data_IF_677443150014
#
_entry.id   IF_677443150014
#
_cell.length_a   1.000
_cell.length_b   1.000
_cell.length_c   1.000
_cell.angle_alpha   90.00
_cell.angle_beta   90.00
_cell.angle_gamma   90.00
#
_symmetry.space_group_name_H-M   'P 1'
#
loop_
_entity.id
_entity.type
_entity.pdbx_description
1 polymer ?
#
# COMPACT_ATOMS: atom_id res chain seq x y z
N UNK A 1 12.70 -27.84 -20.10
CA UNK A 1 12.75 -26.59 -21.14
C UNK A 1 13.11 -26.89 -22.34
N UNK A 2 12.65 -26.61 -23.28
CA UNK A 2 12.03 -26.82 -24.81
C UNK A 2 12.52 -25.82 -25.68
N UNK A 3 13.35 -25.42 -26.37
CA UNK A 3 13.57 -24.42 -27.15
C UNK A 3 11.97 -24.19 -28.55
N UNK A 4 11.81 -22.89 -28.63
CA UNK A 4 10.55 -22.87 -29.80
C UNK A 4 11.08 -21.29 -30.55
N UNK A 5 11.88 -22.04 -32.12
CA UNK A 5 12.94 -20.91 -32.60
C UNK A 5 13.90 -19.96 -32.15
N UNK A 6 14.46 -20.45 -31.29
CA UNK A 6 15.45 -20.26 -30.21
C UNK A 6 14.77 -19.50 -28.86
N UNK A 7 13.66 -19.71 -28.98
CA UNK A 7 12.46 -19.10 -27.47
C UNK A 7 12.80 -20.40 -26.48
N UNK A 8 12.59 -19.95 -25.12
CA UNK A 8 12.55 -21.06 -24.35
C UNK A 8 10.68 -21.49 -23.89
N UNK A 9 10.70 -22.44 -24.05
CA UNK A 9 9.27 -23.02 -23.08
C UNK A 9 9.50 -23.71 -22.12
N UNK A 10 9.07 -23.29 -21.06
CA UNK A 10 8.97 -24.29 -19.88
C UNK A 10 8.16 -24.81 -19.45
N UNK A 11 8.02 -25.89 -18.83
CA UNK A 11 6.86 -26.71 -18.44
C UNK A 11 6.69 -26.75 -16.89
N UNK A 12 6.52 -26.03 -15.91
CA UNK A 12 6.41 -26.21 -14.29
C UNK A 12 5.59 -26.88 -13.83
N UNK A 13 6.10 -27.35 -12.57
CA UNK A 13 4.91 -28.31 -11.85
C UNK A 13 5.11 -28.17 -10.45
N UNK A 14 4.29 -27.77 -9.72
CA UNK A 14 4.26 -27.28 -8.29
C UNK A 14 2.89 -28.09 -7.60
N UNK A 15 3.22 -29.12 -5.97
CA UNK A 15 2.34 -29.35 -5.26
C UNK A 15 2.78 -28.48 -4.06
N UNK A 16 1.46 -28.01 -3.67
CA UNK A 16 1.34 -27.25 -2.65
C UNK A 16 0.37 -28.28 -1.16
N UNK A 17 0.70 -28.36 -0.09
CA UNK A 17 -0.24 -28.77 1.08
C UNK A 17 -0.07 -27.75 2.21
N UNK A 18 -1.45 -27.61 2.14
CA UNK A 18 -2.09 -26.67 4.14
C UNK A 18 -2.89 -27.45 4.15
N UNK A 19 -2.58 -27.25 5.81
CA UNK A 19 -3.35 -28.44 7.17
C UNK A 19 -3.76 -26.81 8.03
N UNK A 20 -4.48 -26.01 8.19
CA UNK A 20 -5.51 -25.52 8.89
C UNK A 20 -5.79 -26.36 10.32
N UNK A 21 -5.82 -25.70 11.64
CA UNK A 21 -6.62 -25.58 12.67
C UNK A 21 -6.98 -24.63 13.65
N UNK A 22 -8.12 -24.30 13.13
CA UNK A 22 -8.83 -23.20 14.45
C UNK A 22 -9.33 -23.99 15.92
N UNK A 23 -9.17 -23.20 16.48
CA UNK A 23 -9.28 -23.64 18.11
C UNK A 23 -10.18 -22.61 18.42
N UNK A 24 -11.39 -23.25 18.99
CA UNK A 24 -12.47 -22.25 19.63
C UNK A 24 -12.46 -23.14 20.76
N UNK A 25 -12.84 -22.46 22.20
CA UNK A 25 -13.32 -23.03 23.85
C UNK A 25 -13.66 -24.29 23.45
N UNK A 26 -14.97 -24.27 22.61
CA UNK A 26 -16.19 -25.32 22.37
C UNK A 26 -15.51 -26.27 21.29
N UNK A 27 -14.93 -26.08 20.15
CA UNK A 27 -14.79 -26.84 18.88
C UNK A 27 -13.56 -26.42 18.08
N UNK A 28 -12.84 -27.86 17.76
CA UNK A 28 -11.66 -27.05 16.41
C UNK A 28 -12.47 -27.72 15.60
N UNK A 29 -12.25 -26.69 14.59
CA UNK A 29 -12.11 -26.60 13.34
C UNK A 29 -11.06 -26.73 12.03
N UNK A 30 -11.17 -28.12 11.75
CA UNK A 30 -9.92 -28.38 10.29
C UNK A 30 -10.16 -28.17 9.42
N UNK A 31 -9.15 -27.67 8.57
CA UNK A 31 -9.37 -27.58 7.13
C UNK A 31 -8.07 -27.81 6.84
N UNK A 32 -8.14 -28.33 4.83
CA UNK A 32 -6.93 -28.90 4.60
C UNK A 32 -7.15 -28.86 2.93
N UNK A 33 -6.55 -28.68 2.25
CA UNK A 33 -6.46 -28.41 1.22
C UNK A 33 -5.25 -28.58 -0.27
N UNK A 34 -4.87 -29.51 -1.04
CA UNK A 34 -4.19 -29.95 -1.87
C UNK A 34 -4.28 -28.66 -3.31
N UNK A 35 -3.25 -28.32 -3.28
CA UNK A 35 -2.87 -27.69 -4.67
C UNK A 35 -2.28 -28.17 -5.46
N UNK A 36 -2.30 -28.58 -6.67
CA UNK A 36 -1.72 -28.84 -7.58
C UNK A 36 -1.44 -27.58 -9.05
N UNK A 37 -0.82 -26.95 -9.43
CA UNK A 37 -0.23 -25.85 -10.43
C UNK A 37 0.48 -26.50 -11.53
N UNK A 38 0.00 -26.42 -12.47
CA UNK A 38 0.53 -26.35 -13.86
C UNK A 38 1.37 -25.26 -14.53
N UNK A 39 2.08 -24.63 -14.77
CA UNK A 39 2.82 -23.61 -15.06
C UNK A 39 3.78 -23.56 -17.07
N UNK A 40 2.73 -23.45 -17.79
CA UNK A 40 3.16 -23.63 -19.04
C UNK A 40 3.93 -22.37 -19.47
N UNK A 41 5.07 -22.00 -19.73
CA UNK A 41 5.25 -20.77 -20.04
C UNK A 41 6.25 -20.12 -21.21
N UNK A 42 5.80 -19.10 -22.29
CA UNK A 42 6.76 -18.71 -23.27
C UNK A 42 7.34 -18.04 -22.92
N UNK A 43 8.55 -17.53 -23.54
CA UNK A 43 9.17 -15.92 -23.30
C UNK A 43 9.94 -16.00 -24.99
N UNK A 44 9.55 -14.86 -25.58
CA UNK A 44 10.35 -14.66 -26.75
C UNK A 44 10.71 -13.18 -26.57
N UNK A 45 12.10 -13.23 -26.82
CA UNK A 45 13.44 -12.66 -26.96
C UNK A 45 13.80 -11.52 -27.91
N UNK A 46 14.01 -10.35 -28.11
CA UNK A 46 14.43 -9.66 -29.20
C UNK A 46 15.70 -8.59 -28.93
N UNK A 47 16.13 -7.90 -29.52
CA UNK A 47 17.46 -6.81 -29.63
C UNK A 47 16.28 -5.72 -28.55
N UNK A 48 16.15 -5.34 -27.43
CA UNK A 48 15.79 -4.25 -26.59
C UNK A 48 14.63 -4.47 -26.31
N UNK A 49 13.72 -5.96 -26.08
CA UNK A 49 12.69 -6.01 -25.47
C UNK A 49 12.29 -7.77 -25.45
N UNK A 50 10.55 -7.93 -24.82
CA UNK A 50 10.76 -9.30 -24.39
C UNK A 50 9.18 -9.84 -24.51
N UNK A 51 8.29 -10.59 -24.00
CA UNK A 51 7.15 -10.82 -24.62
C UNK A 51 7.37 -12.21 -23.43
N UNK A 52 6.66 -12.27 -22.48
CA UNK A 52 6.33 -13.48 -21.68
C UNK A 52 5.04 -13.40 -21.69
N UNK A 53 4.45 -15.23 -22.10
CA UNK A 53 3.00 -15.61 -21.83
C UNK A 53 3.20 -16.80 -20.83
N UNK A 54 3.00 -16.65 -19.91
CA UNK A 54 1.95 -17.38 -18.40
C UNK A 54 1.13 -17.82 -18.59
N UNK A 55 0.71 -19.36 -18.67
CA UNK A 55 -0.58 -20.04 -18.33
C UNK A 55 -0.84 -20.73 -17.62
N UNK A 56 -0.82 -20.85 -16.12
CA UNK A 56 -0.95 -21.11 -15.22
C UNK A 56 -2.57 -21.90 -14.82
N UNK A 57 -2.22 -23.48 -14.82
CA UNK A 57 -3.61 -24.00 -14.48
C UNK A 57 -3.77 -24.36 -13.25
N UNK A 58 -4.50 -24.24 -12.46
CA UNK A 58 -4.23 -25.17 -10.68
C UNK A 58 -5.59 -25.91 -10.75
N UNK A 59 -5.60 -26.73 -9.74
CA UNK A 59 -6.52 -27.94 -9.28
C UNK A 59 -6.49 -27.99 -7.70
N UNK A 60 -7.29 -27.53 -7.11
CA UNK A 60 -7.40 -27.38 -5.60
C UNK A 60 -8.58 -28.19 -4.99
N UNK A 61 -8.20 -29.27 -4.26
CA UNK A 61 -8.94 -30.33 -3.88
C UNK A 61 -8.90 -29.46 -2.24
N UNK A 62 -10.15 -29.61 -1.96
CA UNK A 62 -10.87 -28.42 -0.13
C UNK A 62 -11.16 -29.46 0.68
N UNK A 63 -11.16 -29.94 1.79
CA UNK A 63 -11.34 -30.48 2.83
C UNK A 63 -12.06 -29.91 3.74
N UNK A 64 -13.16 -29.51 4.44
CA UNK A 64 -13.36 -29.44 5.70
C UNK A 64 -13.52 -30.35 6.78
N UNK A 65 -13.37 -30.64 8.04
CA UNK A 65 -13.29 -31.19 9.17
C UNK A 65 -14.95 -31.54 9.84
N UNK A 66 -15.48 -30.84 8.79
CA UNK A 66 -17.13 -30.79 9.56
C UNK A 66 -18.10 -30.98 8.09
N UNK A 67 -17.33 -31.12 6.96
CA UNK A 67 -18.03 -31.67 5.69
C UNK A 67 -18.00 -32.56 5.40
N UNK A 68 -18.31 -33.61 4.79
CA UNK A 68 -18.24 -34.98 4.58
C UNK A 68 -17.40 -35.03 2.53
N UNK A 69 -18.14 -33.56 1.97
CA UNK A 69 -18.10 -33.65 0.75
C UNK A 69 -16.58 -32.71 0.72
N UNK A 70 -16.10 -33.11 -0.96
CA UNK A 70 -14.82 -32.10 -1.26
C UNK A 70 -15.11 -31.26 -1.70
N UNK A 71 -14.69 -29.67 -1.98
CA UNK A 71 -14.39 -29.08 -2.43
C UNK A 71 -13.52 -29.38 -3.59
N UNK A 72 -13.96 -29.04 -4.89
CA UNK A 72 -12.81 -29.36 -6.28
C UNK A 72 -13.09 -28.01 -7.30
N UNK A 73 -12.09 -27.08 -7.17
CA UNK A 73 -12.02 -26.37 -8.51
C UNK A 73 -10.60 -26.14 -9.51
N UNK A 74 -10.88 -25.90 -10.73
CA UNK A 74 -10.03 -26.04 -11.59
C UNK A 74 -9.89 -24.15 -12.00
N UNK A 75 -8.85 -23.50 -11.75
CA UNK A 75 -8.27 -22.36 -11.92
C UNK A 75 -7.19 -21.83 -13.30
N UNK A 76 -7.65 -20.75 -13.62
CA UNK A 76 -6.79 -20.57 -14.86
C UNK A 76 -6.38 -19.42 -14.72
N UNK A 77 -5.66 -18.85 -14.70
CA UNK A 77 -4.92 -17.36 -14.15
C UNK A 77 -3.95 -17.35 -15.55
N UNK A 78 -3.97 -16.84 -16.45
CA UNK A 78 -2.89 -16.88 -17.59
C UNK A 78 -3.10 -15.07 -17.69
N UNK A 79 -1.33 -14.54 -18.00
CA UNK A 79 -0.49 -13.29 -17.87
C UNK A 79 0.23 -12.80 -19.24
N UNK A 80 0.67 -12.18 -19.20
CA UNK A 80 1.29 -11.68 -20.82
C UNK A 80 1.90 -10.27 -20.01
N UNK A 81 3.17 -10.61 -19.77
CA UNK A 81 4.76 -9.48 -19.58
C UNK A 81 4.96 -8.95 -21.01
N UNK A 82 4.85 -7.78 -21.40
CA UNK A 82 5.48 -6.84 -22.55
C UNK A 82 6.72 -5.91 -21.99
N UNK A 83 7.73 -6.43 -22.54
CA UNK A 83 8.59 -5.07 -22.43
C UNK A 83 9.33 -4.87 -23.25
N UNK A 84 9.40 -3.82 -23.50
CA UNK A 84 10.69 -3.04 -24.85
C UNK A 84 11.31 -1.55 -24.35
N UNK A 85 12.53 -1.66 -25.03
CA UNK A 85 13.33 -0.61 -25.01
C UNK A 85 12.85 0.00 -25.95
N UNK A 86 12.21 1.45 -25.84
CA UNK A 86 11.72 2.23 -27.30
C UNK A 86 13.07 3.00 -28.11
N UNK A 87 13.68 3.90 -26.61
CA UNK A 87 14.96 4.16 -27.32
C UNK A 87 16.09 3.68 -26.13
N UNK A 88 17.21 4.29 -26.04
CA UNK A 88 18.23 4.20 -25.08
C UNK A 88 17.89 5.07 -23.86
N UNK A 89 16.61 5.95 -23.59
CA UNK A 89 16.17 6.66 -22.56
C UNK A 89 15.12 6.16 -22.32
N UNK A 90 14.16 5.75 -23.16
CA UNK A 90 13.07 5.02 -22.81
C UNK A 90 12.47 3.62 -22.61
N UNK A 91 11.86 3.20 -21.34
CA UNK A 91 11.47 1.85 -21.47
C UNK A 91 10.05 1.92 -21.14
N UNK A 92 9.66 1.03 -21.88
CA UNK A 92 7.77 0.79 -21.65
C UNK A 92 7.93 -0.59 -20.94
N UNK A 93 6.95 -1.12 -20.20
CA UNK A 93 6.31 -2.37 -19.57
C UNK A 93 5.18 -2.45 -19.25
N UNK A 94 4.27 -3.75 -19.66
CA UNK A 94 2.95 -3.75 -19.91
C UNK A 94 2.78 -5.09 -19.30
N UNK A 95 1.98 -4.99 -18.54
CA UNK A 95 1.47 -6.47 -18.31
C UNK A 95 -0.49 -6.57 -18.05
N UNK A 96 -0.79 -7.81 -18.39
CA UNK A 96 -2.15 -7.95 -18.29
C UNK A 96 -2.21 -9.34 -17.93
N UNK A 97 -3.50 -9.39 -16.76
CA UNK A 97 -3.26 -10.62 -16.25
C UNK A 97 -4.77 -10.69 -16.11
N UNK A 98 -5.28 -12.06 -15.70
CA UNK A 98 -6.28 -12.80 -15.43
C UNK A 98 -6.04 -14.05 -14.19
N UNK A 99 -6.14 -13.41 -13.07
CA UNK A 99 -6.30 -14.29 -12.12
C UNK A 99 -7.56 -14.99 -11.41
N UNK A 100 -7.49 -16.17 -10.83
CA UNK A 100 -8.35 -16.66 -10.18
C UNK A 100 -7.81 -17.55 -9.50
N UNK A 101 -8.51 -16.79 -8.01
CA UNK A 101 -7.73 -17.42 -6.36
C UNK A 101 -8.74 -17.83 -5.94
N UNK A 102 -8.80 -19.57 -5.39
CA UNK A 102 -9.80 -20.13 -4.65
C UNK A 102 -8.96 -19.25 -3.10
N UNK A 103 -9.88 -18.35 -2.32
CA UNK A 103 -9.57 -17.39 -1.13
C UNK A 103 -9.01 -18.81 -0.02
N UNK A 104 -7.80 -18.75 0.47
CA UNK A 104 -6.83 -18.87 1.22
C UNK A 104 -7.03 -17.86 2.41
N UNK A 105 -7.47 -17.22 2.81
CA UNK A 105 -7.43 -16.13 3.71
C UNK A 105 -9.13 -15.59 4.28
N UNK A 106 -10.38 -16.74 3.57
CA UNK A 106 -11.83 -16.58 4.17
C UNK A 106 -11.17 -17.35 5.34
N UNK A 107 -12.09 -16.80 6.41
CA UNK A 107 -12.39 -17.91 7.96
C UNK A 107 -13.71 -19.31 7.46
N UNK A 108 -12.80 -20.30 6.96
CA UNK A 108 -13.26 -21.42 6.55
C UNK A 108 -13.41 -21.93 7.93
N UNK A 109 -14.89 -22.08 8.34
CA UNK A 109 -15.32 -22.69 10.03
C UNK A 109 -16.65 -22.28 9.76
N UNK A 110 -17.33 -23.76 10.33
CA UNK A 110 -19.07 -23.49 11.19
C UNK A 110 -19.07 -22.34 12.06
N UNK A 111 -19.94 -21.43 11.87
CA UNK A 111 -19.78 -21.17 13.06
C UNK A 111 -18.92 -19.35 13.16
N UNK A 112 -19.87 -18.79 14.49
CA UNK A 112 -18.89 -17.56 14.32
C UNK A 112 -17.55 -16.95 15.14
N UNK A 113 -16.49 -16.72 14.74
CA UNK A 113 -15.24 -16.18 15.63
C UNK A 113 -15.30 -14.79 16.28
N UNK A 114 -14.23 -14.84 17.43
CA UNK A 114 -13.93 -13.55 17.42
C UNK A 114 -12.93 -13.10 16.91
N UNK A 115 -13.07 -12.11 16.60
CA UNK A 115 -11.66 -11.05 15.89
C UNK A 115 -11.25 -10.14 16.73
N UNK A 116 -12.03 -9.78 17.88
CA UNK A 116 -11.20 -8.74 19.13
C UNK A 116 -12.96 -8.46 19.65
N UNK A 117 -12.87 -7.88 21.39
CA UNK A 117 -14.19 -8.29 21.73
C UNK A 117 -14.80 -7.14 21.34
N UNK A 118 -14.97 -6.05 20.54
CA UNK A 118 -16.14 -6.01 19.39
C UNK A 118 -16.76 -6.28 17.47
N UNK A 119 -15.40 -7.54 17.47
CA UNK A 119 -15.64 -7.91 15.98
C UNK A 119 -16.08 -8.98 16.11
N UNK A 120 -16.99 -9.32 15.16
CA UNK A 120 -17.21 -10.94 14.71
C UNK A 120 -17.35 -11.29 13.96
N UNK A 121 -16.70 -12.30 13.14
CA UNK A 121 -17.02 -12.73 11.56
C UNK A 121 -17.37 -14.32 11.58
N UNK A 122 -18.88 -13.88 10.73
CA UNK A 122 -19.05 -15.86 10.84
C UNK A 122 -18.11 -16.26 9.49
N UNK A 123 -17.75 -17.76 9.67
CA UNK A 123 -17.33 -18.70 8.41
C UNK A 123 -18.16 -18.75 7.71
N UNK A 124 -17.41 -18.93 6.48
CA UNK A 124 -17.87 -20.05 5.10
C UNK A 124 -17.31 -21.42 5.65
N UNK A 125 -18.72 -21.73 4.57
CA UNK A 125 -18.54 -23.43 4.49
C UNK A 125 -18.34 -23.61 3.06
N UNK A 126 -17.98 -22.99 1.96
CA UNK A 126 -17.35 -23.64 0.77
C UNK A 126 -16.54 -22.42 0.39
N UNK A 127 -16.08 -23.15 -0.77
CA UNK A 127 -14.73 -22.54 -1.06
C UNK A 127 -15.31 -21.55 -2.35
N UNK A 128 -14.44 -20.43 -1.60
CA UNK A 128 -14.53 -19.01 -2.51
C UNK A 128 -13.50 -18.92 -3.47
N UNK A 129 -13.93 -18.32 -4.66
CA UNK A 129 -13.35 -17.71 -5.82
C UNK A 129 -13.14 -16.15 -6.05
N UNK A 130 -11.97 -15.62 -6.01
CA UNK A 130 -11.82 -14.64 -6.47
C UNK A 130 -10.80 -14.44 -7.98
N UNK A 131 -11.91 -13.50 -8.79
CA UNK A 131 -11.47 -13.32 -10.21
C UNK A 131 -11.38 -11.88 -10.01
N UNK A 132 -9.69 -11.33 -10.41
CA UNK A 132 -8.96 -10.51 -11.26
C UNK A 132 -8.37 -10.11 -12.10
N UNK A 133 -9.10 -9.54 -12.78
CA UNK A 133 -8.06 -9.35 -13.82
C UNK A 133 -7.97 -7.45 -14.05
N UNK A 134 -6.27 -7.56 -14.32
CA UNK A 134 -5.36 -6.13 -14.04
C UNK A 134 -4.84 -5.83 -15.42
N UNK A 135 -4.27 -4.75 -15.57
CA UNK A 135 -3.67 -4.48 -16.50
C UNK A 135 -2.85 -2.88 -16.31
N UNK A 136 -1.81 -2.54 -16.60
CA UNK A 136 -0.48 -1.89 -16.00
C UNK A 136 0.24 -1.59 -17.05
N UNK A 137 0.30 -0.23 -17.13
CA UNK A 137 1.95 0.06 -18.23
C UNK A 137 2.62 1.02 -17.67
N UNK A 138 3.76 0.79 -17.34
CA UNK A 138 4.47 2.22 -16.98
C UNK A 138 5.36 2.58 -18.04
N UNK A 139 5.68 4.01 -18.03
CA UNK A 139 6.84 4.48 -18.84
C UNK A 139 7.63 4.92 -18.15
N UNK A 140 9.26 4.46 -18.55
CA UNK A 140 10.14 5.47 -17.47
C UNK A 140 11.78 5.53 -18.32
N UNK A 141 11.95 6.92 -17.79
CA UNK A 141 12.80 7.45 -18.80
C UNK A 141 13.75 8.05 -17.88
N UNK A 142 15.19 7.84 -18.63
CA UNK A 142 16.31 8.23 -18.04
C UNK A 142 16.97 8.57 -18.51
N UNK A 143 17.48 9.74 -18.12
CA UNK A 143 18.57 10.50 -18.94
C UNK A 143 20.14 10.82 -18.10
N UNK A 144 21.13 10.21 -17.97
CA UNK A 144 21.80 10.26 -17.36
C UNK A 144 23.14 11.37 -17.52
N UNK A 145 23.39 12.00 -18.32
CA UNK A 145 23.62 13.16 -18.99
C UNK A 145 23.09 14.28 -18.51
N UNK A 146 21.67 14.45 -18.25
CA UNK A 146 20.93 15.64 -17.67
C UNK A 146 20.55 15.26 -16.38
N UNK A 147 20.97 14.21 -15.97
CA UNK A 147 20.34 13.62 -14.29
C UNK A 147 18.61 13.94 -14.51
N UNK A 148 18.39 13.88 -15.23
CA UNK A 148 16.95 13.64 -15.23
C UNK A 148 16.12 12.30 -15.49
N UNK A 149 15.04 12.23 -14.75
CA UNK A 149 14.28 11.05 -14.69
C UNK A 149 12.69 11.18 -14.57
N UNK A 150 11.61 10.67 -15.31
CA UNK A 150 10.92 10.22 -14.99
C UNK A 150 10.40 8.68 -14.94
N UNK A 151 9.01 8.48 -14.30
CA UNK A 151 8.31 7.25 -14.18
C UNK A 151 6.84 7.59 -14.64
N UNK A 152 5.86 7.02 -15.56
CA UNK A 152 4.21 6.94 -15.25
C UNK A 152 4.33 5.82 -15.16
N UNK A 153 3.04 5.39 -14.06
CA UNK A 153 2.45 4.58 -13.94
C UNK A 153 0.88 4.20 -14.00
N UNK A 154 0.08 3.49 -14.53
CA UNK A 154 -1.29 3.30 -15.34
C UNK A 154 -1.61 1.63 -14.68
N UNK A 155 -2.12 1.59 -13.97
CA UNK A 155 -3.01 0.22 -13.20
C UNK A 155 -4.41 0.53 -13.46
N UNK A 156 -5.22 -0.61 -13.82
CA UNK A 156 -6.59 -0.97 -13.96
C UNK A 156 -6.68 -2.35 -13.45
N UNK A 157 -7.40 -2.85 -11.80
CA UNK A 157 -7.91 -3.80 -11.59
C UNK A 157 -9.74 -4.34 -11.62
N UNK A 158 -9.87 -5.03 -11.99
CA UNK A 158 -11.17 -5.20 -11.33
C UNK A 158 -11.38 -6.45 -10.89
N UNK A 159 -11.02 -6.67 -9.64
CA UNK A 159 -11.85 -7.63 -8.93
C UNK A 159 -13.42 -7.89 -8.57
N UNK A 160 -13.56 -9.55 -9.03
CA UNK A 160 -14.79 -9.91 -8.95
C UNK A 160 -14.96 -11.09 -7.74
N UNK A 161 -15.85 -11.11 -6.30
CA UNK A 161 -15.54 -11.84 -5.53
C UNK A 161 -17.22 -12.77 -5.76
N UNK A 162 -17.33 -14.25 -5.26
CA UNK A 162 -18.40 -14.85 -5.38
C UNK A 162 -19.26 -14.56 -4.48
N UNK A 163 -18.64 -13.85 -3.22
CA UNK A 163 -19.26 -14.10 -1.83
C UNK A 163 -18.78 -12.07 -1.24
N UNK A 164 -19.63 -11.35 -0.65
CA UNK A 164 -19.13 -10.12 0.24
C UNK A 164 -19.47 -10.66 1.80
N UNK A 165 -18.82 -9.77 2.65
CA UNK A 165 -19.01 -9.66 4.18
C UNK A 165 -19.93 -8.28 4.32
N UNK A 166 -21.23 -8.58 4.83
CA UNK A 166 -22.10 -8.05 5.26
C UNK A 166 -22.12 -7.64 6.81
N UNK A 167 -21.86 -6.50 7.24
CA UNK A 167 -21.48 -5.62 8.47
C UNK A 167 -22.67 -5.23 9.05
N UNK A 168 -23.05 -6.29 10.11
CA UNK A 168 -24.34 -5.92 10.79
C UNK A 168 -23.69 -5.12 12.36
N UNK A 169 -24.23 -4.16 12.20
CA UNK A 169 -24.01 -2.84 13.45
C UNK A 169 -24.76 -3.22 14.90
N UNK A 170 -23.87 -4.22 15.62
CA UNK A 170 -24.63 -4.18 16.84
C UNK A 170 -24.60 -3.28 17.95
N UNK A 171 -25.42 -2.72 19.08
CA UNK A 171 -24.86 -1.63 19.62
C UNK A 171 -23.24 -1.87 20.53
N UNK A 172 -22.94 -3.48 20.90
CA UNK A 172 -22.20 -3.64 21.76
C UNK A 172 -21.14 -4.47 20.85
N UNK A 173 -20.93 -4.78 19.52
CA UNK A 173 -20.27 -5.14 18.66
C UNK A 173 -20.25 -5.30 17.26
N UNK A 174 -19.62 -5.53 16.13
CA UNK A 174 -20.09 -5.50 14.66
C UNK A 174 -19.82 -6.98 14.39
N UNK A 175 -21.02 -6.93 13.34
CA UNK A 175 -20.82 -8.94 12.99
C UNK A 175 -20.21 -8.57 11.40
N UNK A 176 -19.69 -9.73 11.15
CA UNK A 176 -19.49 -9.33 9.56
C UNK A 176 -19.91 -11.06 8.89
N UNK A 177 -21.29 -11.16 8.10
CA UNK A 177 -22.02 -12.26 7.65
C UNK A 177 -21.61 -12.24 5.85
N UNK A 178 -20.67 -13.88 6.20
CA UNK A 178 -20.88 -13.96 4.39
C UNK A 178 -21.77 -13.69 3.47
N UNK A 179 -22.27 -13.25 2.28
CA UNK A 179 -23.48 -13.56 1.33
C UNK A 179 -22.60 -13.90 0.56
N UNK A 180 -23.56 -14.77 -0.03
CA UNK A 180 -22.99 -15.24 -1.45
C UNK A 180 -23.57 -14.58 -2.70
N UNK A 181 -23.07 -13.95 -3.68
CA UNK A 181 -23.71 -12.90 -4.37
C UNK A 181 -22.36 -12.27 -5.11
N UNK A 182 -22.27 -12.82 -6.22
CA UNK A 182 -20.80 -11.81 -7.15
C UNK A 182 -20.77 -10.29 -6.93
N UNK A 183 -20.00 -9.29 -6.35
CA UNK A 183 -19.81 -8.26 -6.02
C UNK A 183 -18.19 -8.22 -6.66
N UNK A 184 -18.67 -7.13 -7.40
CA UNK A 184 -17.07 -5.94 -8.38
C UNK A 184 -16.43 -4.99 -7.75
N UNK A 185 -15.30 -4.92 -7.47
CA UNK A 185 -14.54 -4.09 -6.95
C UNK A 185 -13.80 -3.69 -8.26
N UNK A 186 -13.60 -2.11 -8.44
CA UNK A 186 -13.16 -1.85 -9.46
C UNK A 186 -11.95 -0.76 -8.96
N UNK A 187 -10.77 -0.80 -9.37
CA UNK A 187 -9.26 0.17 -9.18
C UNK A 187 -9.12 0.81 -9.82
N UNK A 188 -8.69 2.31 -10.70
CA UNK A 188 -7.46 2.77 -11.04
C UNK A 188 -6.63 3.30 -10.30
N UNK A 189 -5.62 3.37 -10.44
CA UNK A 189 -4.30 3.77 -9.93
C UNK A 189 -3.44 4.58 -11.30
N UNK A 190 -3.04 6.06 -10.52
CA UNK A 190 -1.86 6.74 -11.75
C UNK A 190 -0.88 7.14 -10.72
N UNK A 191 0.50 6.83 -10.83
CA UNK A 191 1.45 7.65 -10.49
C UNK A 191 2.28 7.89 -11.49
N UNK A 192 2.67 9.37 -10.83
CA UNK A 192 4.01 9.61 -11.87
C UNK A 192 5.08 10.21 -10.85
N UNK A 193 6.47 10.11 -11.28
CA UNK A 193 7.43 10.52 -10.44
C UNK A 193 8.58 10.98 -10.98
N UNK A 194 9.06 12.00 -10.52
CA UNK A 194 10.28 12.85 -11.58
C UNK A 194 11.25 13.17 -10.36
N UNK A 195 12.48 13.40 -11.44
CA UNK A 195 13.64 13.92 -10.30
C UNK A 195 14.24 14.69 -10.98
N UNK A 196 15.47 15.65 -10.86
CA UNK A 196 16.15 16.00 -11.40
C UNK A 196 16.89 16.66 -10.56
N UNK A 197 18.91 16.27 -10.74
CA UNK A 197 19.69 17.35 -10.32
C UNK A 197 19.99 18.13 -11.15
N UNK A 198 20.17 19.32 -10.36
CA UNK A 198 20.94 20.71 -11.30
C UNK A 198 22.05 20.85 -10.62
N UNK A 199 23.24 20.34 -11.59
CA UNK A 199 24.45 20.39 -11.20
C UNK A 199 25.05 21.60 -10.65
N UNK A 200 24.97 22.43 -11.34
CA UNK A 200 25.32 23.83 -11.08
C UNK A 200 24.77 24.79 -10.23
N UNK A 201 23.57 24.45 -9.71
CA UNK A 201 23.02 24.79 -8.49
C UNK A 201 23.04 24.43 -7.32
N UNK A 202 23.48 22.89 -7.29
CA UNK A 202 23.87 22.08 -6.17
C UNK A 202 22.03 21.67 -5.45
N UNK A 203 21.27 21.60 -6.26
CA UNK A 203 19.79 21.05 -5.92
C UNK A 203 19.51 19.86 -7.12
N UNK A 204 18.65 18.83 -5.64
CA UNK A 204 18.24 17.97 -6.16
C UNK A 204 16.50 18.20 -6.15
N UNK A 205 15.86 18.02 -6.78
CA UNK A 205 13.99 18.05 -7.08
C UNK A 205 13.50 16.95 -7.35
N UNK A 206 13.08 16.57 -6.68
CA UNK A 206 11.90 15.56 -6.77
C UNK A 206 10.88 15.75 -6.42
N UNK A 207 9.74 14.96 -7.28
CA UNK A 207 8.95 14.70 -6.97
C UNK A 207 7.68 13.62 -7.73
N UNK A 208 6.58 13.75 -6.94
CA UNK A 208 5.47 11.99 -6.92
C UNK A 208 4.28 13.16 -7.08
N UNK A 209 3.45 12.26 -7.80
CA UNK A 209 2.03 11.97 -7.91
C UNK A 209 1.23 10.93 -8.13
N UNK A 210 0.23 10.81 -6.98
CA UNK A 210 -0.61 9.06 -7.16
C UNK A 210 -2.01 9.54 -6.91
N UNK A 211 -2.42 9.12 -7.69
CA UNK A 211 -3.72 8.90 -8.18
C UNK A 211 -4.66 7.75 -7.86
N UNK A 212 -5.61 7.54 -7.28
CA UNK A 212 -6.17 6.40 -7.12
C UNK A 212 -7.78 6.65 -7.07
N UNK A 213 -8.66 5.86 -7.87
CA UNK A 213 -10.34 5.50 -7.75
C UNK A 213 -10.63 4.34 -7.89
N UNK A 214 -11.30 4.22 -6.32
CA UNK A 214 -11.62 3.07 -5.79
C UNK A 214 -13.35 2.81 -6.13
N UNK A 215 -13.90 1.81 -6.71
CA UNK A 215 -15.84 1.45 -6.67
C UNK A 215 -15.73 0.32 -6.02
N UNK A 216 -16.22 0.20 -5.14
CA UNK A 216 -16.19 -1.34 -4.15
C UNK A 216 -17.66 -0.95 -3.31
N UNK A 217 -18.26 -2.62 -3.68
CA UNK A 217 -19.67 -2.70 -2.49
C UNK A 217 -19.37 -2.61 -1.59
N UNK A 218 -20.19 -2.31 -0.53
CA UNK A 218 -20.43 -1.88 0.48
C UNK A 218 -21.49 -2.32 1.10
N UNK A 219 -21.74 -3.15 2.14
CA UNK A 219 -23.31 -3.52 2.93
C UNK A 219 -23.35 -3.48 4.61
N UNK A 220 -23.45 -2.38 4.69
CA UNK A 220 -24.21 -2.30 6.31
C UNK A 220 -25.55 -2.33 6.28
N UNK A 221 -26.01 -3.07 7.61
CA UNK A 221 -26.93 -3.54 7.98
C UNK A 221 -28.02 -4.10 6.63
N UNK A 222 -28.75 -3.00 6.81
CA UNK A 222 -29.73 -3.14 5.67
C UNK A 222 -29.67 -2.40 4.25
N UNK A 223 -28.80 -2.00 4.11
CA UNK A 223 -27.99 -0.50 3.34
C UNK A 223 -27.32 -1.33 2.68
N UNK A 224 -27.06 -1.54 1.32
CA UNK A 224 -26.31 -1.41 0.16
C UNK A 224 -25.69 -0.77 -1.41
N UNK A 225 -24.59 -0.68 -1.17
CA UNK A 225 -24.79 0.68 -2.02
C UNK A 225 -23.13 0.12 -2.79
N UNK A 226 -22.66 1.01 -3.53
CA UNK A 226 -21.41 0.95 -4.58
C UNK A 226 -20.67 2.24 -3.81
N UNK A 227 -19.52 2.08 -3.05
CA UNK A 227 -18.79 3.50 -2.57
C UNK A 227 -17.85 4.12 -3.37
N UNK A 228 -17.95 5.04 -4.25
CA UNK A 228 -16.97 5.38 -4.82
C UNK A 228 -15.98 6.58 -4.10
N UNK A 229 -14.90 6.47 -4.38
CA UNK A 229 -13.56 7.07 -3.29
C UNK A 229 -12.36 7.56 -4.25
N UNK A 230 -11.86 8.48 -4.31
CA UNK A 230 -10.91 9.36 -4.65
C UNK A 230 -10.31 9.82 -4.13
N UNK A 231 -8.48 9.45 -4.14
CA UNK A 231 -7.39 9.86 -3.16
C UNK A 231 -6.88 10.70 -4.38
N UNK A 232 -6.37 11.33 -3.91
CA UNK A 232 -4.68 12.31 -4.73
C UNK A 232 -4.09 12.56 -3.95
N UNK A 233 -2.74 12.20 -3.75
CA UNK A 233 -1.62 12.97 -3.12
C UNK A 233 -0.37 13.04 -4.18
N UNK A 234 0.47 14.54 -3.75
CA UNK A 234 0.91 14.96 -4.01
C UNK A 234 2.25 15.81 -3.54
N UNK A 235 3.23 15.38 -4.00
CA UNK A 235 4.42 15.71 -2.92
C UNK A 235 5.38 15.87 -3.58
N UNK A 236 6.39 17.05 -3.19
CA UNK A 236 7.66 17.77 -3.98
C UNK A 236 8.74 17.99 -2.63
N UNK A 237 10.10 17.15 -3.07
CA UNK A 237 11.51 17.38 -2.29
C UNK A 237 12.17 18.30 -2.93
N UNK A 238 12.53 19.11 -2.26
CA UNK A 238 13.79 20.14 -2.30
C UNK A 238 15.06 20.30 -1.99
N UNK A 239 16.23 19.52 -1.92
CA UNK A 239 17.00 19.51 -1.94
C UNK A 239 18.44 20.14 -1.60
N UNK A 240 19.41 21.55 -1.14
CA UNK A 240 19.89 21.90 -1.74
C UNK A 240 21.71 21.13 -1.03
N UNK A 241 22.58 21.38 -1.45
CA UNK A 241 23.62 21.04 -1.45
C UNK A 241 25.14 21.85 -1.79
N UNK A 242 25.05 22.50 -1.96
CA UNK A 242 25.55 23.74 -2.51
C UNK A 242 27.28 23.96 -1.42
N UNK A 243 26.80 23.98 -0.46
CA UNK A 243 27.61 23.84 1.21
C UNK A 243 27.54 22.89 2.01
N UNK A 244 29.28 22.00 1.82
CA UNK A 244 29.44 21.33 2.21
C UNK A 244 28.97 21.14 4.30
N UNK A 245 28.98 22.38 4.55
CA UNK A 245 28.77 22.39 5.63
C UNK A 245 27.46 22.95 6.40
N UNK A 246 26.62 23.02 5.28
CA UNK A 246 24.87 23.46 4.97
C UNK A 246 24.10 22.95 4.08
N UNK A 247 23.10 22.03 4.42
CA UNK A 247 22.31 20.86 3.48
C UNK A 247 21.01 20.99 4.55
N UNK A 248 19.87 21.89 3.86
CA UNK A 248 18.37 22.20 3.76
C UNK A 248 17.95 21.34 2.70
N UNK A 249 17.09 20.30 3.23
CA UNK A 249 16.00 19.89 2.53
C UNK A 249 14.43 20.40 2.77
N UNK A 250 13.40 20.44 2.17
CA UNK A 250 12.69 20.92 2.04
C UNK A 250 11.27 19.95 1.83
N UNK A 251 10.19 19.55 2.15
CA UNK A 251 9.26 18.30 1.76
C UNK A 251 8.21 19.12 1.96
N UNK A 252 7.13 19.20 0.38
CA UNK A 252 6.21 19.69 0.60
C UNK A 252 5.19 18.30 0.54
N UNK A 253 3.92 18.52 1.20
CA UNK A 253 3.06 16.90 0.21
C UNK A 253 2.07 17.88 0.70
N UNK A 254 0.52 17.33 -0.22
CA UNK A 254 -1.02 17.43 0.19
C UNK A 254 -1.38 16.15 -0.49
N UNK A 255 -2.71 16.15 0.47
CA UNK A 255 -3.77 14.77 -0.16
C UNK A 255 -5.23 15.31 -0.10
N UNK A 256 -5.61 14.76 -0.92
CA UNK A 256 -7.18 15.43 -1.32
C UNK A 256 -7.92 13.98 -1.37
N UNK A 257 -8.66 13.16 -0.32
CA UNK A 257 -9.59 12.45 -0.65
C UNK A 257 -10.78 13.02 -0.84
N UNK A 258 -12.02 12.50 -1.70
CA UNK A 258 -13.36 12.99 -2.07
C UNK A 258 -14.00 11.31 -2.45
N UNK A 259 -15.24 11.52 -1.64
CA UNK A 259 -16.62 10.25 -1.91
C UNK A 259 -17.28 11.14 -2.40
N UNK A 260 -18.35 10.40 -4.28
CA UNK A 260 -19.79 10.45 -4.63
C UNK A 260 -20.48 10.10 -3.27
N UNK A 261 -21.31 11.32 -3.32
CA UNK A 261 -22.48 11.31 -2.39
C UNK A 261 -23.17 9.62 -2.98
N UNK A 262 -23.22 8.82 -1.78
CA UNK A 262 -24.10 7.82 -1.34
C UNK A 262 -24.70 7.21 -0.26
N UNK A 263 -25.49 6.22 0.12
CA UNK A 263 -26.78 6.47 0.68
C UNK A 263 -25.78 6.37 2.06
N UNK A 264 -24.32 5.88 2.35
CA UNK A 264 -23.80 6.03 3.80
C UNK A 264 -23.36 7.37 3.99
N UNK A 265 -23.59 8.21 3.22
CA UNK A 265 -22.84 10.05 3.59
C UNK A 265 -23.99 10.61 3.81
N UNK A 266 -23.51 11.09 5.01
CA UNK A 266 -24.65 12.20 5.95
C UNK A 266 -23.49 12.99 5.91
N UNK A 267 -22.22 13.88 5.68
CA UNK A 267 -21.61 14.70 5.39
C UNK A 267 -20.65 14.85 4.32
N UNK A 268 -20.21 16.32 4.49
CA UNK A 268 -19.19 16.85 2.96
C UNK A 268 -18.05 15.18 3.02
N UNK A 269 -17.96 14.99 1.54
CA UNK A 269 -17.18 13.85 1.47
C UNK A 269 -15.97 14.01 1.09
N UNK A 270 -15.37 15.65 0.97
CA UNK A 270 -13.99 16.19 1.12
C UNK A 270 -13.48 16.32 1.86
N UNK A 271 -11.84 16.21 2.27
CA UNK A 271 -10.96 15.51 3.00
C UNK A 271 -9.86 16.51 2.62
N UNK A 272 -9.36 17.61 2.75
CA UNK A 272 -7.58 17.89 2.61
C UNK A 272 -6.96 18.01 4.10
N UNK A 273 -5.77 17.18 3.22
CA UNK A 273 -4.86 17.81 4.54
C UNK A 273 -3.13 17.56 3.53
N UNK A 274 -2.61 18.73 3.99
CA UNK A 274 -1.08 19.30 3.83
C UNK A 274 -0.15 19.07 5.00
N UNK A 275 1.17 18.70 4.36
CA UNK A 275 2.33 18.68 5.40
C UNK A 275 3.19 19.27 4.64
N UNK A 276 4.40 19.82 6.02
CA UNK A 276 5.33 20.24 5.33
C UNK A 276 6.46 20.04 6.45
N UNK A 277 7.81 19.75 5.63
CA UNK A 277 8.85 19.66 6.42
C UNK A 277 10.34 20.14 6.24
N UNK A 278 10.47 20.76 6.75
CA UNK A 278 11.93 21.21 6.73
C UNK A 278 13.22 21.21 7.64
N UNK A 279 14.07 20.43 7.20
CA UNK A 279 15.39 19.43 7.89
C UNK A 279 16.50 20.28 7.57
N UNK A 280 17.15 20.92 8.43
CA UNK A 280 18.45 21.61 8.00
C UNK A 280 19.65 21.08 9.14
N UNK A 281 20.75 20.43 8.32
CA UNK A 281 21.68 20.29 8.60
C UNK A 281 22.90 21.37 8.41
N UNK A 282 23.76 21.26 9.39
CA UNK A 282 25.00 21.79 9.35
C UNK A 282 26.09 21.56 10.56
N UNK A 283 27.35 21.61 9.79
CA UNK A 283 28.53 21.00 9.64
C UNK A 283 29.69 21.83 9.91
N UNK A 284 29.39 22.79 11.47
CA UNK A 284 30.36 24.04 11.50
C UNK A 284 32.04 23.69 11.18
N UNK A 285 31.86 22.16 11.90
CA UNK A 285 33.57 21.39 11.62
C UNK A 285 33.13 19.67 11.26
N UNK A 286 33.71 19.21 10.61
CA UNK A 286 33.47 17.73 10.49
C UNK A 286 33.48 16.86 11.93
N UNK A 287 33.43 17.15 12.84
CA UNK A 287 33.01 16.19 14.10
C UNK A 287 31.62 16.81 14.87
N UNK A 288 31.25 17.83 14.60
CA UNK A 288 30.16 18.64 14.67
C UNK A 288 28.78 18.55 13.97
N UNK A 289 27.93 17.84 14.23
CA UNK A 289 26.65 17.91 13.44
C UNK A 289 25.57 18.86 14.46
N UNK A 290 25.17 20.11 13.80
CA UNK A 290 23.94 20.49 14.30
C UNK A 290 22.68 20.38 13.62
N UNK A 291 21.79 19.92 13.90
CA UNK A 291 20.38 20.20 13.08
C UNK A 291 19.19 20.54 13.62
N UNK A 292 18.38 21.06 12.43
CA UNK A 292 16.95 21.63 12.62
C UNK A 292 15.91 20.83 12.24
N UNK A 293 14.69 20.23 12.51
CA UNK A 293 13.44 19.61 11.95
C UNK A 293 12.35 20.07 12.27
N UNK A 294 11.56 20.60 11.20
CA UNK A 294 10.41 21.57 11.52
C UNK A 294 9.51 20.78 10.74
N UNK A 295 8.56 20.48 11.35
CA UNK A 295 7.28 19.73 10.35
C UNK A 295 6.19 20.38 10.89
N UNK A 296 5.12 20.55 9.93
CA UNK A 296 3.62 20.88 9.88
C UNK A 296 2.47 19.92 8.92
N UNK A 297 1.89 19.77 9.94
CA UNK A 297 0.59 18.87 9.40
C UNK A 297 -0.50 19.59 9.54
N UNK A 298 -1.01 19.57 8.33
CA UNK A 298 -2.63 20.59 8.59
C UNK A 298 -3.60 19.46 8.39
N UNK A 299 -5.18 19.05 9.05
CA UNK A 299 -5.57 18.10 8.64
C UNK A 299 -6.65 18.68 8.71
N UNK A 300 -7.76 19.03 7.26
CA UNK A 300 -9.53 18.90 8.00
C UNK A 300 -9.79 18.27 8.76
N UNK A 301 -10.64 18.48 9.84
CA UNK A 301 -11.61 18.15 10.78
C UNK A 301 -12.49 17.75 10.35
N UNK A 302 -13.59 19.02 10.15
CA UNK A 302 -14.50 19.36 9.09
C UNK A 302 -14.60 20.62 8.45
N UNK A 303 -15.62 20.32 7.15
CA UNK A 303 -15.54 21.51 6.17
C UNK A 303 -14.81 22.60 6.94
N UNK A 304 -13.65 23.19 6.01
CA UNK A 304 -13.19 24.79 6.82
C UNK A 304 -12.32 24.82 7.61
N UNK A 305 -12.56 23.77 8.78
CA UNK A 305 -11.72 23.63 10.22
C UNK A 305 -10.90 22.60 9.97
N UNK A 306 -9.74 23.53 10.43
CA UNK A 306 -8.25 22.38 10.27
C UNK A 306 -7.95 22.63 11.63
N UNK A 307 -7.02 21.37 12.01
CA UNK A 307 -6.01 21.09 12.72
C UNK A 307 -4.59 21.28 12.09
N UNK A 308 -4.03 21.86 12.79
CA UNK A 308 -2.58 22.28 12.92
C UNK A 308 -1.92 21.69 13.71
N UNK A 309 -0.80 20.61 13.27
CA UNK A 309 -0.16 20.23 14.28
C UNK A 309 1.83 20.71 13.76
N UNK A 310 2.39 21.39 14.74
CA UNK A 310 3.36 21.89 14.19
C UNK A 310 4.43 21.35 15.15
N UNK A 311 5.52 20.76 14.71
CA UNK A 311 6.57 20.61 15.77
C UNK A 311 8.13 21.23 15.35
N UNK A 312 9.06 21.22 16.38
CA UNK A 312 10.49 21.64 16.06
C UNK A 312 11.29 20.97 17.02
N UNK A 313 12.35 19.77 16.13
CA UNK A 313 13.15 19.43 16.58
C UNK A 313 14.06 20.24 16.50
N UNK A 314 15.19 19.96 17.85
CA UNK A 314 16.55 20.30 17.44
C UNK A 314 17.81 19.58 17.61
N UNK A 315 19.12 19.15 17.65
CA UNK A 315 19.76 18.27 18.06
C UNK A 315 21.34 19.21 17.50
N UNK A 316 22.24 18.51 18.67
CA UNK A 316 23.56 18.43 18.28
C UNK A 316 24.22 16.95 18.24
N UNK A 317 25.04 16.95 17.45
CA UNK A 317 26.09 15.62 17.36
C UNK A 317 27.33 15.85 17.43
N UNK A 318 28.35 15.41 18.34
CA UNK A 318 29.55 15.59 18.38
C UNK A 318 30.66 14.42 18.19
N UNK A 319 30.98 13.66 17.58
CA UNK A 319 32.34 12.49 17.28
C UNK A 319 33.27 13.13 18.09
N UNK A 320 33.21 12.60 19.06
CA UNK A 320 35.33 12.79 19.78
C UNK A 320 36.05 11.64 19.15
N UNK A 321 35.69 10.50 18.54
CA UNK A 321 36.45 9.90 17.61
C UNK A 321 35.78 8.80 16.43
N UNK A 322 36.33 7.63 16.12
CA UNK A 322 35.82 7.00 15.37
C UNK A 322 34.85 5.65 16.36
N UNK A 323 35.04 6.01 17.17
CA UNK A 323 34.50 4.90 18.61
C UNK A 323 33.16 5.69 19.47
N UNK A 324 33.62 6.66 19.14
CA UNK A 324 32.81 7.83 20.81
C UNK A 324 31.87 9.08 19.66
N UNK A 325 30.75 9.21 20.10
CA UNK A 325 30.09 10.15 19.71
C UNK A 325 29.23 10.30 21.03
N UNK A 326 28.80 11.87 21.49
CA UNK A 326 27.83 11.99 22.24
C UNK A 326 26.47 12.94 20.99
N UNK A 327 25.33 12.80 21.88
CA UNK A 327 23.70 13.71 21.00
C UNK A 327 23.38 14.06 22.13
N UNK A 328 22.73 15.35 22.03
CA UNK A 328 21.56 15.96 22.85
C UNK A 328 20.78 16.43 22.09
N UNK A 329 19.51 16.40 22.41
CA UNK A 329 18.43 16.83 21.34
C UNK A 329 16.97 17.32 22.20
N UNK A 330 16.23 17.99 21.71
CA UNK A 330 15.34 18.66 22.14
C UNK A 330 14.00 18.49 21.34
N UNK A 331 13.22 17.67 21.63
CA UNK A 331 12.17 17.15 20.87
C UNK A 331 11.14 18.19 21.38
N UNK A 332 10.41 18.05 20.42
CA UNK A 332 8.88 18.94 20.46
C UNK A 332 9.29 20.18 21.32
N UNK A 333 9.51 21.27 20.66
CA UNK A 333 10.37 22.64 21.37
C UNK A 333 8.99 23.45 21.50
N UNK A 334 7.94 23.15 20.72
CA UNK A 334 6.49 24.35 21.09
C UNK A 334 5.81 23.50 21.78
N UNK A 335 6.26 22.16 22.80
CA UNK A 335 5.44 21.82 23.96
C UNK A 335 3.91 21.56 23.12
N UNK A 336 3.99 20.81 22.50
CA UNK A 336 2.26 20.15 22.06
C UNK A 336 2.11 19.37 22.47
N UNK A 337 0.86 19.23 23.35
CA UNK A 337 0.39 17.90 24.15
C UNK A 337 -0.86 17.35 23.56
N UNK A 338 -1.01 17.07 22.56
CA UNK A 338 -1.78 16.76 21.49
C UNK A 338 -1.42 16.84 20.00
N UNK A 339 -2.13 15.68 19.26
CA UNK A 339 -1.81 15.45 18.12
C UNK A 339 -3.62 14.88 16.89
N UNK A 340 -3.78 15.74 16.53
CA UNK A 340 -5.32 15.88 15.82
C UNK A 340 -4.76 15.34 14.94
N UNK A 341 -5.57 14.08 14.38
CA UNK A 341 -5.80 13.58 12.71
C UNK A 341 -7.57 13.20 11.83
N UNK A 342 -7.26 13.46 10.91
CA UNK A 342 -8.76 12.92 10.27
C UNK A 342 -8.59 11.75 9.50
N UNK A 343 -9.09 11.40 8.98
CA UNK A 343 -9.13 10.27 7.95
C UNK A 343 -10.36 9.34 7.60
N UNK A 344 -10.49 8.89 6.23
CA UNK A 344 -11.76 8.41 5.64
C UNK A 344 -11.19 6.73 5.79
N UNK A 345 -11.61 5.92 6.14
CA UNK A 345 -11.53 4.50 6.38
C UNK A 345 -12.88 4.35 5.98
N UNK A 346 -12.66 3.67 4.34
CA UNK A 346 -14.02 3.31 3.37
C UNK A 346 -15.48 4.29 3.93
N UNK A 347 -15.92 3.84 4.07
CA UNK A 347 -17.43 4.65 4.19
C UNK A 347 -17.17 5.77 5.44
N UNK A 348 -16.27 5.23 6.75
CA UNK A 348 -16.26 6.18 8.09
C UNK A 348 -15.05 7.32 7.59
N UNK A 349 -15.89 8.16 8.73
CA UNK A 349 -14.80 9.37 8.61
C UNK A 349 -14.40 8.99 10.42
N UNK A 350 -12.83 8.77 10.27
CA UNK A 350 -12.20 8.94 11.89
C UNK A 350 -11.54 10.26 12.38
N UNK A 351 -11.49 10.58 13.50
CA UNK A 351 -10.98 11.49 13.73
C UNK A 351 -10.15 11.33 15.33
N UNK A 352 -9.05 11.21 15.55
CA UNK A 352 -8.20 10.83 16.82
C UNK A 352 -7.74 12.32 17.05
N UNK A 353 -7.56 12.33 18.82
CA UNK A 353 -6.75 12.87 19.34
C UNK A 353 -5.88 12.00 20.02
N UNK A 354 -4.64 12.15 19.68
CA UNK A 354 -3.75 11.30 20.37
C UNK A 354 -2.68 12.18 21.49
N UNK A 355 -2.96 11.88 22.83
CA UNK A 355 -2.00 13.20 23.89
C UNK A 355 -0.47 12.56 23.45
N UNK A 356 0.33 13.79 23.91
CA UNK A 356 1.58 13.40 23.35
C UNK A 356 2.60 13.55 24.37
N UNK A 357 3.56 13.55 24.42
CA UNK A 357 4.40 13.72 25.64
C UNK A 357 5.16 15.00 24.95
N UNK A 358 4.95 16.29 26.04
CA UNK A 358 5.64 17.79 25.95
C UNK A 358 6.89 17.65 25.53
N UNK A 359 7.30 18.71 25.58
CA UNK A 359 8.51 18.98 25.51
C UNK A 359 10.01 18.07 26.25
N UNK A 360 10.46 17.02 25.49
CA UNK A 360 11.91 16.59 25.70
C UNK A 360 12.95 16.75 25.60
N UNK A 361 13.90 16.66 26.48
CA UNK A 361 15.41 16.92 26.27
C UNK A 361 16.32 15.47 26.68
N UNK A 362 16.94 14.87 25.53
CA UNK A 362 17.47 13.50 25.57
C UNK A 362 19.17 13.45 25.47
N UNK A 363 19.64 13.31 26.43
CA UNK A 363 21.48 13.16 26.05
C UNK A 363 21.44 11.62 26.07
N UNK A 364 21.99 11.44 25.28
CA UNK A 364 22.77 9.89 24.79
C UNK A 364 24.58 9.84 24.48
N UNK A 365 25.41 9.20 24.70
CA UNK A 365 26.27 8.52 24.63
C UNK A 365 26.01 7.21 24.00
N UNK A 366 27.49 6.96 22.90
CA UNK A 366 27.43 6.22 21.86
C UNK A 366 28.77 5.80 22.23
N UNK A 367 28.89 4.11 21.70
CA UNK A 367 29.96 3.26 22.11
C UNK A 367 30.39 2.83 20.81
N UNK A 368 31.26 2.42 19.68
CA UNK A 368 31.03 1.31 19.11
C UNK A 368 32.16 0.64 19.18
N UNK A 369 32.09 -0.50 18.95
CA UNK A 369 33.17 -1.97 18.75
C UNK A 369 34.15 -1.78 17.70
#
# INVERSE_FOLDING_TARGET
AFNIAGNPLTLGYIIEYKHNRLYDTQQTATSSYWLHTLEPSYQIQWSGGNVELLLPVEYTIYRCGWRKEKDQKVLFSPSLDFTQQISYLLRMETSVAYNQNASNDDPWFNGTMMNNYRTFTTGIDSLSVQRVALANLRLSYLNTITLFSWNVYVGWTRSTSDHYLKSLYMPDYTLFVPVWNDRTKTTWSMALSCRKNFRNAHINLSGQTNYSYNKEFVSQNEVEDYLRYHALHASVTAQWSGLTWFQPKLTMAGNISWKKPDVFSVTDNLLKNAYYSLTMDFYPISKLRLYADFSQSVFEIVRNHYSINSFLNAGMRYDFNSRWSASANINNLFNRKDYEVSLYQRANFQYYRVPLRGREFMISLRFKY
#
